data_IF_586018676533
#
_entry.id   IF_586018676533
#
_cell.length_a   1.000
_cell.length_b   1.000
_cell.length_c   1.000
_cell.angle_alpha   90.00
_cell.angle_beta   90.00
_cell.angle_gamma   90.00
#
_symmetry.space_group_name_H-M   'P 1'
#
loop_
_entity.id
_entity.type
_entity.pdbx_description
1 polymer ?
#
# COMPACT_ATOMS: atom_id res chain seq x y z
N UNK A 1 -9.65 -7.55 9.70
CA UNK A 1 -8.25 -6.70 9.02
C UNK A 1 -8.94 -5.40 8.27
N UNK A 2 -8.22 -4.47 8.91
CA UNK A 2 -8.62 -2.69 8.45
C UNK A 2 -7.76 -3.10 6.75
N UNK A 3 -8.89 -2.57 5.76
CA UNK A 3 -8.03 -2.47 4.45
C UNK A 3 -8.16 -0.97 3.70
N UNK A 4 -6.98 -0.22 3.99
CA UNK A 4 -7.33 0.97 3.62
C UNK A 4 -6.46 1.03 1.85
N UNK A 5 -7.69 1.71 1.16
CA UNK A 5 -7.68 1.44 -0.19
C UNK A 5 -8.52 2.66 -1.01
N UNK A 6 -8.68 2.82 -2.06
CA UNK A 6 -9.37 3.42 -3.14
C UNK A 6 -10.61 2.80 -3.04
N UNK A 7 -11.82 2.78 -2.56
CA UNK A 7 -12.71 1.92 -2.32
C UNK A 7 -14.23 3.14 -3.48
N UNK A 8 -14.00 4.14 -3.69
CA UNK A 8 -15.07 5.21 -4.12
C UNK A 8 -14.38 5.84 -6.06
N UNK A 9 -15.09 5.49 -6.48
CA UNK A 9 -14.80 6.53 -7.71
C UNK A 9 -13.68 5.87 -8.84
N UNK A 10 -13.25 4.64 -8.72
CA UNK A 10 -12.16 4.14 -9.82
C UNK A 10 -12.75 2.59 -9.34
N UNK A 11 -13.07 2.60 -11.19
CA UNK A 11 -13.27 0.75 -11.40
C UNK A 11 -12.34 0.05 -11.24
N UNK A 12 -10.84 0.82 -12.20
CA UNK A 12 -9.57 -0.06 -11.64
C UNK A 12 -9.09 -0.62 -10.36
N UNK A 13 -9.48 0.33 -9.28
CA UNK A 13 -8.97 -0.02 -7.94
C UNK A 13 -10.03 -0.57 -7.34
N UNK A 14 -11.39 -0.80 -7.64
CA UNK A 14 -12.75 -1.62 -6.67
C UNK A 14 -12.43 -3.02 -7.32
N UNK A 15 -11.97 -3.01 -8.91
CA UNK A 15 -11.75 -4.54 -9.00
C UNK A 15 -10.63 -5.33 -8.54
N UNK A 16 -9.40 -4.51 -8.35
CA UNK A 16 -7.88 -4.70 -7.90
C UNK A 16 -8.31 -5.37 -6.52
N UNK A 17 -9.09 -4.78 -5.74
CA UNK A 17 -9.53 -4.91 -4.06
C UNK A 17 -10.52 -6.06 -4.50
N UNK A 18 -11.76 -6.27 -5.44
CA UNK A 18 -11.89 -7.76 -4.92
C UNK A 18 -11.34 -8.56 -6.02
N UNK A 19 -10.99 -8.80 -6.64
CA UNK A 19 -9.77 -9.85 -7.65
C UNK A 19 -8.67 -10.17 -6.35
N UNK A 20 -8.43 -9.06 -5.70
CA UNK A 20 -7.61 -9.59 -4.20
C UNK A 20 -8.14 -10.40 -3.25
N UNK A 21 -9.19 -9.68 -2.78
CA UNK A 21 -10.34 -10.48 -1.63
C UNK A 21 -10.21 -12.05 -2.11
N UNK A 22 -10.75 -11.99 -3.05
CA UNK A 22 -11.67 -13.14 -4.01
C UNK A 22 -10.16 -14.40 -4.17
N UNK A 23 -9.02 -13.56 -4.45
CA UNK A 23 -8.06 -15.18 -4.66
C UNK A 23 -7.49 -15.18 -2.81
N UNK A 24 -7.33 -14.58 -2.09
CA UNK A 24 -7.14 -14.45 -0.89
C UNK A 24 -8.39 -15.47 -0.40
N UNK A 25 -9.54 -15.13 -0.15
CA UNK A 25 -10.59 -16.78 -0.20
C UNK A 25 -10.46 -18.09 -0.55
N UNK A 26 -10.50 -17.33 -1.85
CA UNK A 26 -10.06 -19.13 -2.74
C UNK A 26 -8.91 -20.09 -2.41
N UNK A 27 -7.91 -19.13 -2.37
CA UNK A 27 -6.54 -19.72 -1.86
C UNK A 27 -6.05 -20.09 -0.15
N UNK A 28 -7.13 -19.62 0.60
CA UNK A 28 -6.67 -20.17 2.35
C UNK A 28 -7.74 -20.23 2.98
N UNK A 29 -7.70 -20.61 4.09
CA UNK A 29 -8.61 -21.63 4.58
C UNK A 29 -9.17 -20.39 5.95
N UNK A 30 -8.71 -19.13 5.49
CA UNK A 30 -9.15 -18.03 6.77
C UNK A 30 -10.17 -17.42 6.13
N UNK A 31 -11.14 -16.80 7.03
CA UNK A 31 -12.26 -16.20 6.97
C UNK A 31 -11.92 -15.14 7.26
N UNK A 32 -12.10 -13.92 6.39
CA UNK A 32 -11.26 -12.48 6.71
C UNK A 32 -12.59 -11.70 6.46
N UNK A 33 -12.88 -10.99 7.63
CA UNK A 33 -13.79 -9.74 7.71
C UNK A 33 -13.01 -7.98 7.57
N UNK A 34 -13.45 -7.36 6.33
CA UNK A 34 -12.98 -6.22 6.17
C UNK A 34 -13.32 -5.35 6.63
N UNK A 35 -12.76 -4.40 7.17
CA UNK A 35 -13.48 -2.91 7.72
C UNK A 35 -12.69 -2.28 6.62
N UNK A 36 -13.37 -1.28 5.59
CA UNK A 36 -12.73 -0.64 4.54
C UNK A 36 -12.51 0.92 4.97
N UNK A 37 -11.42 1.55 4.63
CA UNK A 37 -11.12 2.96 4.97
C UNK A 37 -10.71 3.54 3.89
N UNK A 38 -11.14 4.65 3.16
CA UNK A 38 -10.81 5.19 2.18
C UNK A 38 -9.49 5.87 2.23
N UNK A 39 -8.82 5.74 1.17
CA UNK A 39 -7.68 5.76 1.53
C UNK A 39 -7.56 7.86 1.03
N UNK A 40 -8.27 8.12 0.29
CA UNK A 40 -8.18 9.90 -0.01
C UNK A 40 -8.95 10.78 1.26
N UNK A 41 -9.12 10.12 2.19
CA UNK A 41 -9.57 10.86 2.94
C UNK A 41 -7.93 11.10 3.91
N UNK A 42 -7.43 10.67 3.37
CA UNK A 42 -5.42 10.76 4.07
C UNK A 42 -4.67 12.10 2.71
N UNK A 43 -5.39 12.18 1.58
CA UNK A 43 -4.30 12.78 0.88
C UNK A 43 -4.46 14.42 1.09
N UNK A 44 -2.68 14.96 1.05
CA UNK A 44 -2.94 16.05 1.98
C UNK A 44 -3.71 17.38 1.38
N UNK A 45 -4.32 16.99 -0.13
CA UNK A 45 -4.79 18.64 -0.92
C UNK A 45 -6.07 18.15 -0.64
N UNK A 46 -6.85 17.07 -0.19
CA UNK A 46 -8.03 17.18 -0.24
C UNK A 46 -9.00 15.98 1.28
N UNK A 47 -8.17 15.01 1.34
CA UNK A 47 -7.95 14.46 2.65
C UNK A 47 -8.23 15.29 3.99
N UNK A 48 -9.60 14.71 4.81
CA UNK A 48 -9.88 15.48 6.31
C UNK A 48 -8.95 14.67 7.49
N UNK A 49 -8.18 13.19 7.16
CA UNK A 49 -7.92 12.71 7.92
C UNK A 49 -6.13 12.72 7.92
N UNK A 50 -5.26 12.05 8.51
CA UNK A 50 -4.05 11.78 8.55
C UNK A 50 -3.48 10.59 9.25
N UNK A 51 -2.44 10.18 8.56
CA UNK A 51 -1.89 9.03 9.35
C UNK A 51 -1.36 8.85 10.57
N UNK A 52 -1.66 9.35 11.80
CA UNK A 52 -1.40 9.95 12.90
C UNK A 52 -1.54 9.06 14.07
N UNK A 53 -1.70 9.42 15.31
CA UNK A 53 -1.70 8.59 16.56
C UNK A 53 -2.98 7.79 16.48
N UNK A 54 -4.27 8.48 16.07
CA UNK A 54 -5.43 8.22 16.14
C UNK A 54 -5.92 7.22 15.35
N UNK A 55 -4.79 6.98 13.99
CA UNK A 55 -5.11 6.04 13.04
C UNK A 55 -4.33 4.75 13.42
N UNK A 56 -3.07 4.91 14.30
CA UNK A 56 -2.82 4.13 14.55
C UNK A 56 -2.98 3.12 15.80
N UNK A 57 -3.83 3.93 16.65
CA UNK A 57 -5.06 3.06 17.93
C UNK A 57 -5.98 2.14 16.60
N UNK A 58 -6.83 3.15 15.93
CA UNK A 58 -7.33 2.03 15.23
C UNK A 58 -6.51 0.90 14.35
N UNK A 59 -6.19 1.16 14.02
CA UNK A 59 -5.42 0.26 13.27
C UNK A 59 -4.89 -1.30 14.00
N UNK A 60 -4.59 -1.07 15.18
CA UNK A 60 -4.48 -1.79 16.33
C UNK A 60 -5.63 -2.15 17.04
N UNK A 61 -6.85 -2.57 16.50
CA UNK A 61 -8.06 -2.73 16.75
C UNK A 61 -8.57 -4.04 15.92
N UNK A 62 -7.42 -4.40 14.86
CA UNK A 62 -7.52 -5.44 13.74
C UNK A 62 -6.37 -6.56 13.93
N UNK A 63 -6.45 -7.15 13.35
CA UNK A 63 -5.34 -8.54 13.20
C UNK A 63 -4.41 -7.92 12.03
N UNK A 64 -4.95 -7.31 11.33
CA UNK A 64 -3.73 -7.39 9.91
C UNK A 64 -4.44 -5.56 9.53
N UNK A 65 -3.60 -5.38 8.95
CA UNK A 65 -3.48 -3.66 8.28
C UNK A 65 -3.06 -3.87 6.77
N UNK A 66 -3.49 -3.74 5.90
CA UNK A 66 -3.47 -3.64 4.38
C UNK A 66 -3.43 -2.60 3.74
N UNK A 67 -2.37 -1.90 3.38
CA UNK A 67 -2.46 -0.71 2.10
C UNK A 67 -2.65 -1.53 0.74
N UNK A 68 -3.55 -1.28 -0.05
CA UNK A 68 -3.03 -1.91 -1.24
C UNK A 68 -4.27 -1.30 -2.49
N UNK A 69 -4.12 -1.40 -3.75
CA UNK A 69 -4.96 -1.39 -4.61
C UNK A 69 -5.02 -0.01 -5.59
N UNK A 70 -3.61 0.48 -5.37
CA UNK A 70 -3.79 2.09 -6.67
C UNK A 70 -2.10 1.91 -6.60
N UNK A 71 -2.15 3.09 -6.79
CA UNK A 71 -0.84 4.02 -7.16
C UNK A 71 -0.23 4.76 -6.16
N UNK A 72 -0.14 4.36 -5.02
CA UNK A 72 0.24 5.13 -4.02
C UNK A 72 1.48 5.24 -3.48
N UNK A 73 2.74 5.02 -4.01
CA UNK A 73 3.80 5.34 -4.37
C UNK A 73 4.49 5.98 -4.89
N UNK A 74 3.58 6.98 -5.47
CA UNK A 74 3.83 8.24 -6.81
C UNK A 74 4.93 9.29 -5.87
N UNK A 75 5.94 9.32 -6.03
CA UNK A 75 7.29 10.20 -5.63
C UNK A 75 6.56 11.59 -6.02
N UNK A 76 5.78 12.14 -5.49
CA UNK A 76 5.35 13.66 -5.54
C UNK A 76 5.38 14.89 -4.73
N UNK A 77 4.93 13.95 -3.70
CA UNK A 77 4.36 14.95 -3.09
C UNK A 77 5.59 15.81 -1.75
N UNK A 78 5.64 16.51 -1.93
CA UNK A 78 6.66 17.32 -0.81
C UNK A 78 6.39 17.74 0.31
N UNK A 79 5.21 17.64 0.84
CA UNK A 79 5.10 17.87 2.27
C UNK A 79 4.49 16.20 3.02
N UNK A 80 4.75 15.21 2.12
CA UNK A 80 4.71 14.00 2.97
C UNK A 80 6.21 13.63 3.44
N UNK A 81 6.04 12.52 4.66
CA UNK A 81 7.09 12.15 5.27
C UNK A 81 8.17 11.44 4.84
N UNK A 82 6.97 10.42 3.91
CA UNK A 82 8.30 9.37 2.75
C UNK A 82 8.05 10.09 1.30
N UNK A 83 7.47 11.20 0.88
CA UNK A 83 7.52 11.77 -0.34
C UNK A 83 6.83 10.94 -1.20
N UNK A 84 5.55 10.03 -0.43
CA UNK A 84 4.38 9.61 -1.42
C UNK A 84 3.19 10.12 -0.84
N UNK A 85 1.83 9.59 -1.83
CA UNK A 85 0.84 9.50 -1.59
C UNK A 85 0.34 9.15 -0.18
N UNK A 86 0.47 7.79 -0.04
CA UNK A 86 0.48 7.08 1.12
C UNK A 86 1.58 7.73 2.62
N UNK A 87 0.85 8.77 2.66
CA UNK A 87 2.01 9.42 3.89
C UNK A 87 2.30 9.11 5.28
N UNK A 88 2.68 8.19 5.06
CA UNK A 88 2.98 7.12 6.60
C UNK A 88 4.60 7.64 6.89
N UNK A 89 4.39 7.90 8.17
CA UNK A 89 5.75 7.98 9.09
C UNK A 89 6.27 6.90 9.72
N UNK A 90 7.87 7.08 9.99
CA UNK A 90 8.28 5.66 10.83
C UNK A 90 7.67 5.64 12.09
N UNK A 91 7.69 6.76 12.60
CA UNK A 91 6.83 7.00 14.16
C UNK A 91 5.51 6.40 14.19
N UNK A 92 4.99 6.79 13.24
CA UNK A 92 3.24 6.36 13.23
C UNK A 92 3.27 4.78 12.51
N UNK A 93 4.12 3.97 11.96
CA UNK A 93 4.46 2.83 11.50
C UNK A 93 4.79 1.90 13.62
N UNK A 94 5.88 2.50 13.81
CA UNK A 94 6.11 1.96 15.48
C UNK A 94 4.90 1.88 16.11
N UNK A 95 4.09 2.72 15.79
CA UNK A 95 2.69 2.77 16.72
C UNK A 95 1.50 1.31 16.49
N UNK A 96 2.18 1.12 15.44
CA UNK A 96 1.32 -0.17 14.89
C UNK A 96 1.69 -1.23 15.17
N UNK A 97 0.88 -1.93 15.78
CA UNK A 97 1.95 -3.31 16.35
C UNK A 97 0.83 -4.45 15.83
N UNK A 98 0.19 -4.58 14.76
CA UNK A 98 -0.40 -5.42 14.03
C UNK A 98 0.41 -5.83 12.46
N UNK A 99 0.56 -6.88 12.12
CA UNK A 99 1.18 -6.97 10.39
C UNK A 99 1.04 -5.94 9.78
N UNK A 100 1.68 -5.36 8.83
CA UNK A 100 0.94 -4.36 7.77
C UNK A 100 1.47 -5.16 6.61
N UNK A 101 0.54 -5.28 5.37
CA UNK A 101 0.78 -5.62 4.27
C UNK A 101 0.83 -4.34 3.17
N UNK A 102 1.48 -4.15 2.64
CA UNK A 102 1.73 -2.87 1.13
C UNK A 102 1.13 -4.19 0.02
N UNK A 103 0.09 -4.03 -0.32
CA UNK A 103 -0.66 -5.07 -1.22
C UNK A 103 -0.36 -4.37 -2.79
N UNK A 104 0.50 -5.21 -3.37
CA UNK A 104 0.32 -4.62 -5.03
C UNK A 104 0.29 -2.78 -5.22
N UNK A 105 1.06 -2.39 -4.53
CA UNK A 105 1.18 -0.94 -4.46
C UNK A 105 1.82 -0.52 -5.80
N UNK A 106 1.13 0.54 -6.51
CA UNK A 106 2.22 1.17 -7.66
C UNK A 106 3.33 2.32 -7.36
N UNK A 107 3.74 2.04 -7.97
CA UNK A 107 5.19 2.80 -7.66
C UNK A 107 5.27 3.89 -9.19
N UNK A 108 5.62 5.29 -9.38
CA UNK A 108 5.82 6.05 -10.34
C UNK A 108 6.87 7.22 -9.70
N UNK A 109 7.49 7.57 -10.78
CA UNK A 109 9.06 8.25 -10.34
C UNK A 109 8.52 9.89 -11.77
N UNK A 110 8.07 9.37 -12.16
CA UNK A 110 8.19 9.98 -13.94
C UNK A 110 7.75 11.52 -13.54
N UNK A 111 6.93 12.26 -12.28
CA UNK A 111 6.67 13.68 -12.39
C UNK A 111 7.74 14.66 -11.76
N UNK A 112 8.83 13.97 -11.63
CA UNK A 112 10.22 15.10 -11.44
C UNK A 112 10.13 15.88 -10.48
N UNK A 113 9.07 16.06 -9.81
CA UNK A 113 9.10 16.92 -8.48
C UNK A 113 9.62 17.25 -7.68
N UNK A 114 10.16 16.08 -7.11
CA UNK A 114 11.17 15.80 -6.00
C UNK A 114 12.29 14.91 -5.91
N UNK A 115 13.23 15.50 -6.36
CA UNK A 115 14.76 14.45 -6.71
C UNK A 115 15.27 14.37 -5.32
N UNK A 116 14.63 15.12 -3.81
CA UNK A 116 14.79 15.70 -2.63
C UNK A 116 14.27 14.01 -1.82
N UNK A 117 12.87 13.62 -2.66
CA UNK A 117 11.56 13.07 -1.91
C UNK A 117 11.79 11.80 -2.41
N UNK A 118 12.82 11.06 -3.31
CA UNK A 118 13.55 9.92 -4.06
C UNK A 118 13.61 9.35 -2.42
N UNK A 119 14.61 10.47 -1.74
CA UNK A 119 15.40 10.04 -0.76
C UNK A 119 14.76 9.10 0.55
N UNK A 120 13.52 10.38 0.69
CA UNK A 120 12.51 10.15 2.16
C UNK A 120 12.23 8.82 1.07
N UNK A 121 11.74 8.66 0.46
CA UNK A 121 10.85 7.64 0.22
C UNK A 121 12.32 5.91 0.16
N UNK A 122 13.33 6.56 -0.33
CA UNK A 122 14.20 5.03 0.42
C UNK A 122 14.41 4.35 0.84
N UNK A 123 14.80 5.68 2.29
CA UNK A 123 14.85 5.68 3.73
C UNK A 123 13.42 4.96 4.24
N UNK A 124 12.15 5.42 3.96
CA UNK A 124 11.29 4.55 4.61
C UNK A 124 10.90 3.08 3.64
N UNK A 125 11.15 2.37 2.27
CA UNK A 125 11.41 1.22 1.84
C UNK A 125 12.67 0.45 2.41
N UNK A 126 13.42 1.23 2.98
CA UNK A 126 14.21 0.66 3.59
C UNK A 126 13.72 -0.07 5.19
N UNK A 127 13.31 1.03 5.52
CA UNK A 127 12.81 0.46 7.21
C UNK A 127 11.61 -0.39 6.97
N UNK A 128 10.86 -0.27 6.17
CA UNK A 128 9.99 -1.29 5.63
C UNK A 128 10.36 -2.90 5.38
N UNK A 129 11.50 -2.74 4.53
CA UNK A 129 11.72 -3.94 4.01
C UNK A 129 12.77 -4.77 5.45
N UNK A 130 13.54 -3.91 6.01
CA UNK A 130 14.50 -4.26 7.28
C UNK A 130 13.53 -5.53 8.36
N UNK A 131 12.01 -5.50 8.85
CA UNK A 131 11.10 -6.11 9.32
C UNK A 131 10.48 -6.99 8.45
N UNK A 132 10.78 -7.70 8.15
CA UNK A 132 10.10 -8.72 7.13
C UNK A 132 9.03 -9.87 7.88
N UNK A 133 8.91 -9.98 9.43
CA UNK A 133 7.85 -9.89 10.13
C UNK A 133 6.75 -9.39 10.40
N UNK A 134 6.94 -8.30 10.78
CA UNK A 134 5.70 -6.96 10.85
C UNK A 134 5.67 -6.40 9.45
N UNK A 135 6.39 -6.39 8.32
CA UNK A 135 5.87 -5.73 6.70
C UNK A 135 5.94 -6.49 5.72
N UNK A 136 5.29 -7.11 4.70
CA UNK A 136 4.84 -8.02 3.74
C UNK A 136 4.64 -6.64 2.62
N UNK A 137 5.55 -6.85 1.64
CA UNK A 137 5.24 -5.82 0.70
C UNK A 137 5.44 -6.29 -0.89
N UNK A 138 4.84 -6.10 -1.32
CA UNK A 138 4.53 -6.05 -3.51
C UNK A 138 3.88 -5.09 -3.76
N UNK A 139 4.39 -5.40 -5.16
CA UNK A 139 4.39 -4.01 -5.88
C UNK A 139 3.60 -4.81 -7.02
N UNK A 140 2.66 -3.83 -8.27
CA UNK A 140 2.20 -4.62 -9.20
C UNK A 140 2.90 -4.56 -10.08
N UNK A 141 3.26 -6.02 -11.22
CA UNK A 141 3.32 -5.97 -12.60
C UNK A 141 3.48 -4.82 -13.78
N UNK A 142 2.87 -3.62 -13.63
CA UNK A 142 2.80 -2.48 -14.22
C UNK A 142 4.28 -2.22 -14.53
N UNK A 143 5.63 -2.63 -14.16
CA UNK A 143 6.87 -1.76 -14.51
C UNK A 143 7.30 -1.37 -12.97
N UNK A 144 6.27 -1.14 -12.10
CA UNK A 144 6.67 -0.52 -10.63
C UNK A 144 8.47 -1.62 -10.11
N UNK A 145 8.26 -1.92 -9.73
CA UNK A 145 9.41 -3.58 -9.33
C UNK A 145 10.35 -2.78 -10.26
N UNK A 146 10.91 -2.88 -11.26
CA UNK A 146 11.59 -2.64 -12.50
C UNK A 146 11.95 -0.61 -12.29
N UNK A 147 10.82 -0.02 -11.73
CA UNK A 147 11.40 1.35 -11.63
C UNK A 147 12.15 1.70 -10.29
N UNK A 148 11.14 0.76 -9.36
CA UNK A 148 12.34 0.81 -7.40
C UNK A 148 13.72 0.19 -7.82
N UNK A 149 13.93 -0.96 -8.82
CA UNK A 149 14.92 -1.11 -8.65
C UNK A 149 16.40 -0.50 -9.14
N UNK A 150 16.04 0.41 -9.76
CA UNK A 150 16.92 1.90 -10.13
C UNK A 150 17.12 2.63 -8.73
N UNK A 151 16.43 2.32 -7.89
CA UNK A 151 16.81 3.45 -6.73
C UNK A 151 17.15 2.39 -5.27
N UNK A 152 17.45 1.13 -5.65
CA UNK A 152 17.38 -0.05 -4.25
C UNK A 152 18.32 -0.95 -4.52
N UNK A 153 18.89 -1.31 -3.60
CA UNK A 153 19.87 -2.38 -3.33
C UNK A 153 19.18 -3.76 -3.99
N UNK A 154 19.54 -4.64 -4.44
CA UNK A 154 19.27 -6.08 -4.61
C UNK A 154 19.00 -6.55 -3.48
N UNK A 155 19.21 -6.54 -2.26
CA UNK A 155 19.31 -6.80 -1.38
C UNK A 155 17.45 -6.19 -0.52
N UNK A 156 17.27 -4.88 -0.85
CA UNK A 156 15.97 -4.82 -0.38
C UNK A 156 14.90 -5.01 -1.21
N UNK A 157 15.32 -5.47 -2.52
CA UNK A 157 14.54 -5.76 -3.79
C UNK A 157 13.96 -7.30 -3.51
N UNK A 158 15.26 -8.02 -3.10
CA UNK A 158 14.84 -9.36 -2.68
C UNK A 158 13.54 -9.45 -1.69
N UNK A 159 13.10 -8.24 -1.39
CA UNK A 159 12.07 -8.33 0.24
C UNK A 159 11.03 -7.80 -0.38
N UNK A 160 10.72 -7.56 -2.01
CA UNK A 160 9.58 -7.39 -2.08
C UNK A 160 8.91 -7.98 -3.52
N UNK A 161 7.72 -8.24 -3.40
CA UNK A 161 7.28 -9.31 -4.40
C UNK A 161 6.92 -8.59 -5.54
N UNK A 162 7.11 -9.01 -6.74
CA UNK A 162 6.21 -8.15 -7.62
C UNK A 162 4.85 -9.41 -8.00
N UNK A 163 3.56 -8.84 -8.14
CA UNK A 163 2.26 -9.54 -7.86
C UNK A 163 1.87 -8.71 -8.91
N UNK A 164 1.08 -9.74 -9.58
CA UNK A 164 0.23 -9.30 -10.88
C UNK A 164 -1.45 -8.11 -10.03
N UNK A 165 -1.81 -7.28 -11.38
CA UNK A 165 -3.17 -6.87 -10.69
C UNK A 165 -4.18 -7.58 -10.38
N UNK A 166 -5.07 -7.46 -9.15
CA UNK A 166 -5.82 -8.12 -8.87
C UNK A 166 -7.39 -7.78 -9.61
N UNK A 167 -6.91 -7.16 -10.17
CA UNK A 167 -8.07 -6.85 -11.30
C UNK A 167 -8.34 -8.04 -12.30
N UNK A 168 -7.38 -8.62 -12.79
CA UNK A 168 -7.02 -9.63 -13.37
C UNK A 168 -7.48 -11.20 -12.77
N UNK A 169 -7.82 -11.07 -11.54
CA UNK A 169 -8.45 -12.46 -10.92
C UNK A 169 -9.91 -11.77 -10.48
N UNK A 170 -11.03 -11.27 -10.86
CA UNK A 170 -11.91 -10.70 -10.54
C UNK A 170 -13.09 -11.41 -11.68
N UNK A 171 -13.93 -12.60 -10.73
CA UNK A 171 -14.93 -13.26 -11.67
C UNK A 171 -16.12 -12.52 -11.09
N UNK A 172 -17.03 -12.04 -12.50
CA UNK A 172 -17.81 -11.08 -12.77
C UNK A 172 -19.14 -12.10 -12.39
N UNK A 173 -18.84 -13.16 -12.26
CA UNK A 173 -20.61 -14.01 -12.02
C UNK A 173 -20.50 -14.16 -10.67
N UNK A 174 -19.56 -13.63 -9.66
CA UNK A 174 -20.12 -13.64 -8.19
C UNK A 174 -20.66 -12.72 -7.58
N UNK A 175 -21.06 -11.29 -8.86
CA UNK A 175 -21.90 -10.54 -8.30
C UNK A 175 -23.20 -10.51 -8.75
N UNK A 176 -23.81 -11.55 -9.66
CA UNK A 176 -25.26 -11.30 -9.80
C UNK A 176 -25.66 -11.39 -8.94
#
# INVERSE_FOLDING_TARGET
ALHVASFDGNVGDIGQIMGFRQQLSNNTHLEIEYSNLEIREFYNSWGMRQFGEQFAKYANCFDLLIFGGGNFWSVEWQYSPNGTTLALSKEILDQIHIPVWFNAIGFDDRLNFAKNKIKDFAEFIKYIAYDSHKYFISVRNDGSYKMMSKYFSGEVMRKISEVPDGGFFVNPHCYE
#
